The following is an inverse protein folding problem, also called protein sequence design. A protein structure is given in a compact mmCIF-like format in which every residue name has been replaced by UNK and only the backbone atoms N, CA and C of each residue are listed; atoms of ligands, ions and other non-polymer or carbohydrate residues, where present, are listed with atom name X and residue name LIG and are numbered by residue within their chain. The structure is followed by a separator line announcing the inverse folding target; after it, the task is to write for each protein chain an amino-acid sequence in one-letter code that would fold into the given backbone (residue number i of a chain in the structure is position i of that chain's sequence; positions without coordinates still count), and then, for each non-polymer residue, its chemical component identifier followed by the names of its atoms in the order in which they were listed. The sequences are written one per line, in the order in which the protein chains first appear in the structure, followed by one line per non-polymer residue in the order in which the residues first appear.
data_IF_422525729740
#
_entry.id   IF_422525729740
#
_cell.length_a   1.000
_cell.length_b   1.000
_cell.length_c   1.000
_cell.angle_alpha   90.00
_cell.angle_beta   90.00
_cell.angle_gamma   90.00
#
_symmetry.space_group_name_H-M   'P 1'
#
loop_
_entity.id
_entity.type
_entity.pdbx_description
1 polymer ?
#
# COMPACT_ATOMS: atom_id res chain seq x y z
N UNK A 1 71.97 -33.60 -12.97
CA UNK A 1 71.12 -32.27 -12.02
C UNK A 1 69.88 -31.82 -12.60
N UNK A 2 68.89 -32.85 -11.73
CA UNK A 2 67.57 -32.33 -12.96
C UNK A 2 66.92 -31.22 -11.51
N UNK A 3 67.23 -29.54 -12.09
CA UNK A 3 65.82 -28.59 -11.14
C UNK A 3 65.07 -28.56 -11.30
N UNK A 4 63.87 -29.26 -10.41
CA UNK A 4 62.95 -29.07 -10.50
C UNK A 4 62.07 -27.55 -10.54
N UNK A 5 61.27 -26.80 -11.09
CA UNK A 5 60.93 -25.96 -11.15
C UNK A 5 59.68 -25.44 -10.16
N UNK A 6 59.98 -24.53 -9.22
CA UNK A 6 59.47 -23.54 -8.15
C UNK A 6 58.01 -23.37 -8.19
N UNK A 7 56.99 -24.65 -8.31
CA UNK A 7 55.45 -23.75 -8.53
C UNK A 7 55.53 -23.03 -7.28
N UNK A 8 55.17 -21.58 -7.68
CA UNK A 8 54.60 -20.39 -6.72
C UNK A 8 53.26 -20.92 -6.56
N UNK A 9 52.90 -20.73 -5.12
CA UNK A 9 51.93 -21.10 -4.52
C UNK A 9 51.52 -19.55 -4.41
N UNK A 10 50.42 -18.93 -5.19
CA UNK A 10 50.07 -18.03 -5.24
C UNK A 10 49.27 -18.23 -3.74
N UNK A 11 49.42 -17.69 -2.87
CA UNK A 11 48.64 -17.40 -1.66
C UNK A 11 47.72 -16.40 -2.21
N UNK A 12 46.30 -16.77 -2.88
CA UNK A 12 45.21 -16.25 -3.16
C UNK A 12 44.42 -15.61 -1.66
N UNK A 13 45.30 -14.52 -0.84
CA UNK A 13 44.04 -13.74 -0.24
C UNK A 13 42.75 -13.81 -0.50
N UNK A 14 41.98 -14.21 0.24
CA UNK A 14 40.78 -14.64 0.44
C UNK A 14 39.85 -12.81 0.10
N UNK A 15 39.80 -12.69 -1.36
CA UNK A 15 39.17 -11.34 -1.81
C UNK A 15 37.98 -11.34 -1.67
N UNK A 16 36.66 -11.45 -1.11
CA UNK A 16 35.28 -10.80 -0.93
C UNK A 16 35.00 -9.62 -2.08
N UNK A 17 34.47 -10.36 -3.30
CA UNK A 17 33.94 -9.50 -4.27
C UNK A 17 32.41 -9.55 -4.09
N UNK A 18 31.87 -8.42 -4.87
CA UNK A 18 30.33 -8.54 -4.82
C UNK A 18 29.72 -9.44 -5.65
N UNK A 19 30.59 -10.52 -6.61
CA UNK A 19 30.29 -11.41 -7.41
C UNK A 19 30.28 -12.94 -6.02
N UNK A 20 31.16 -13.16 -5.37
CA UNK A 20 30.98 -14.27 -3.97
C UNK A 20 29.83 -13.80 -3.26
N UNK A 21 29.37 -12.32 -3.12
CA UNK A 21 28.36 -11.96 -2.37
C UNK A 21 26.98 -12.33 -2.85
N UNK A 22 27.15 -12.08 -3.78
CA UNK A 22 25.98 -12.51 -5.03
C UNK A 22 25.73 -14.13 -5.16
N UNK A 23 26.61 -15.11 -5.77
CA UNK A 23 26.50 -16.39 -5.47
C UNK A 23 25.93 -17.05 -3.77
N UNK A 24 26.78 -16.36 -2.77
CA UNK A 24 26.07 -17.03 -1.79
C UNK A 24 24.68 -16.46 -1.31
N UNK A 25 24.04 -15.01 -1.52
CA UNK A 25 22.59 -14.74 -1.46
C UNK A 25 22.33 -15.73 -2.43
N UNK A 26 22.49 -15.91 -3.52
CA UNK A 26 21.96 -17.20 -4.61
C UNK A 26 21.81 -18.43 -4.06
N UNK A 27 22.64 -18.84 -3.49
CA UNK A 27 22.99 -20.80 -2.89
C UNK A 27 22.00 -20.54 -1.59
N UNK A 28 22.11 -19.46 -0.68
CA UNK A 28 21.61 -19.58 0.53
C UNK A 28 19.85 -19.54 0.20
N UNK A 29 19.51 -19.47 -0.71
CA UNK A 29 17.86 -19.17 -1.33
C UNK A 29 16.72 -18.95 -0.56
N UNK A 30 17.23 -17.71 0.75
CA UNK A 30 16.08 -17.50 1.62
C UNK A 30 15.33 -17.03 1.52
N UNK A 31 14.01 -17.21 1.42
CA UNK A 31 12.88 -16.74 0.43
C UNK A 31 12.21 -15.20 1.49
N UNK A 32 12.78 -15.05 2.19
CA UNK A 32 12.95 -13.34 3.13
C UNK A 32 14.42 -12.45 3.15
N UNK A 33 15.16 -13.37 2.11
CA UNK A 33 16.20 -12.51 2.00
C UNK A 33 17.75 -12.77 3.28
N UNK A 34 18.68 -12.73 3.07
CA UNK A 34 20.24 -13.40 3.94
C UNK A 34 20.57 -12.11 4.43
N UNK A 35 20.78 -12.49 5.71
CA UNK A 35 21.38 -11.63 6.50
C UNK A 35 23.04 -11.68 6.37
N UNK A 36 23.64 -10.58 6.91
CA UNK A 36 25.08 -10.58 6.70
C UNK A 36 25.81 -11.77 7.93
N UNK A 37 25.55 -12.51 8.56
CA UNK A 37 25.74 -13.38 9.45
C UNK A 37 25.61 -14.29 8.45
N UNK A 38 24.87 -14.41 7.77
CA UNK A 38 24.57 -16.26 7.00
C UNK A 38 25.68 -15.40 5.31
N UNK A 39 25.43 -14.47 5.09
CA UNK A 39 26.61 -14.61 3.93
C UNK A 39 27.87 -15.21 4.78
N UNK A 40 28.12 -14.23 5.51
CA UNK A 40 29.72 -14.55 6.09
C UNK A 40 30.12 -16.22 6.43
N UNK A 41 28.88 -16.80 6.79
CA UNK A 41 28.97 -18.14 7.17
C UNK A 41 29.32 -19.04 5.51
N UNK A 42 28.05 -18.49 5.00
CA UNK A 42 28.54 -19.15 3.73
C UNK A 42 30.30 -18.77 2.99
N UNK A 43 30.34 -17.43 2.72
CA UNK A 43 31.83 -17.51 2.42
C UNK A 43 32.95 -18.12 3.20
N UNK A 44 32.88 -18.06 4.78
CA UNK A 44 33.76 -19.07 5.43
C UNK A 44 33.87 -20.26 4.77
N UNK A 45 32.24 -20.88 4.76
CA UNK A 45 32.37 -22.34 4.59
C UNK A 45 32.94 -22.74 3.23
N UNK A 46 33.17 -22.16 2.18
CA UNK A 46 33.25 -21.97 0.74
C UNK A 46 34.63 -22.03 0.22
N UNK A 47 35.38 -20.87 1.17
CA UNK A 47 36.67 -21.00 1.29
C UNK A 47 37.68 -22.10 2.10
N UNK A 48 38.85 -22.24 1.33
CA UNK A 48 39.47 -23.45 1.85
C UNK A 48 40.60 -22.57 3.01
N UNK A 49 40.71 -21.19 3.26
CA UNK A 49 41.53 -20.70 4.06
C UNK A 49 40.57 -20.09 5.34
N UNK A 50 41.04 -20.43 6.39
CA UNK A 50 40.83 -19.93 7.86
C UNK A 50 40.70 -18.71 7.95
N UNK A 51 40.49 -17.18 7.13
CA UNK A 51 40.43 -16.25 7.58
C UNK A 51 39.91 -15.79 8.93
N UNK A 52 40.65 -14.76 9.43
CA UNK A 52 40.19 -13.66 10.88
C UNK A 52 38.84 -13.36 10.26
N UNK A 53 37.68 -14.12 11.53
CA UNK A 53 36.39 -13.59 10.81
C UNK A 53 35.87 -12.48 11.18
N UNK A 54 37.10 -11.42 11.72
CA UNK A 54 37.03 -9.74 11.52
C UNK A 54 37.23 -8.97 10.07
N UNK A 55 38.00 -9.83 9.36
CA UNK A 55 38.66 -9.07 7.76
C UNK A 55 37.37 -9.44 7.25
N UNK A 56 36.71 -10.73 6.84
CA UNK A 56 36.05 -10.85 6.33
C UNK A 56 34.64 -10.13 6.37
N UNK A 57 34.72 -9.92 7.90
CA UNK A 57 32.98 -8.81 7.97
C UNK A 57 33.06 -7.76 7.29
N UNK A 58 34.12 -7.18 7.42
CA UNK A 58 34.41 -5.84 6.67
C UNK A 58 34.10 -5.99 5.08
N UNK A 59 34.88 -7.33 4.88
CA UNK A 59 34.85 -6.97 3.56
C UNK A 59 33.65 -7.11 2.45
N UNK A 60 32.75 -8.01 3.21
CA UNK A 60 31.38 -8.46 3.27
C UNK A 60 30.49 -7.07 3.71
N UNK A 61 30.85 -6.72 4.25
CA UNK A 61 30.01 -5.47 4.70
C UNK A 61 30.47 -4.34 3.28
N UNK A 62 31.57 -4.21 3.16
CA UNK A 62 31.61 -2.98 1.92
C UNK A 62 31.24 -3.78 0.75
N UNK A 63 31.20 -4.95 0.04
CA UNK A 63 30.91 -5.46 -1.24
C UNK A 63 28.89 -5.48 -0.93
N UNK A 64 28.48 -5.35 -0.15
CA UNK A 64 26.90 -5.56 0.29
C UNK A 64 26.69 -3.99 -0.09
N UNK A 65 27.78 -2.94 0.74
CA UNK A 65 26.90 -1.28 -0.08
C UNK A 65 27.71 -1.67 -1.34
N UNK A 66 28.29 -2.00 -1.85
CA UNK A 66 28.85 -1.51 -3.16
C UNK A 66 27.69 -2.20 -4.31
N UNK A 67 27.52 -3.35 -3.99
CA UNK A 67 26.56 -4.02 -4.52
C UNK A 67 25.08 -3.60 -4.43
N UNK A 68 24.53 -2.92 -3.17
CA UNK A 68 23.59 -1.85 -3.49
C UNK A 68 23.45 -0.55 -4.15
N UNK A 69 24.93 0.03 -4.41
CA UNK A 69 25.30 1.23 -4.69
C UNK A 69 25.21 1.14 -6.26
N UNK A 70 25.74 -0.02 -6.53
CA UNK A 70 25.52 -0.19 -8.39
C UNK A 70 23.60 -1.04 -8.72
N UNK A 71 22.83 -1.03 -7.88
CA UNK A 71 21.32 -2.13 -7.65
C UNK A 71 21.28 -3.08 -8.26
N UNK A 72 22.31 -4.35 -8.50
CA UNK A 72 23.03 -5.40 -8.55
C UNK A 72 22.17 -6.48 -6.87
N UNK A 73 21.96 -5.30 -5.89
CA UNK A 73 21.68 -6.55 -4.56
C UNK A 73 20.26 -5.24 -3.34
N UNK A 74 19.57 -5.73 -3.59
CA UNK A 74 18.33 -5.10 -3.03
C UNK A 74 18.31 -4.77 -1.42
N UNK A 75 18.17 -4.44 -0.55
CA UNK A 75 17.99 -3.90 1.09
C UNK A 75 16.49 -4.40 0.78
N UNK A 76 16.22 -5.24 1.57
CA UNK A 76 14.61 -5.08 2.11
C UNK A 76 14.32 -4.83 3.52
N UNK A 77 15.39 -5.32 4.68
CA UNK A 77 14.80 -4.67 5.78
C UNK A 77 16.30 -4.01 6.43
N UNK A 78 16.52 -3.40 7.66
CA UNK A 78 17.59 -3.05 8.21
C UNK A 78 18.43 -3.89 8.05
N UNK A 79 18.87 -5.20 7.89
CA UNK A 79 19.50 -6.12 7.96
C UNK A 79 19.61 -7.37 6.98
N UNK A 80 18.87 -7.08 6.29
CA UNK A 80 18.53 -8.16 4.94
C UNK A 80 18.57 -7.73 3.45
N UNK A 81 19.17 -8.61 3.10
CA UNK A 81 19.47 -8.79 1.40
C UNK A 81 19.75 -9.42 0.58
N UNK A 82 18.85 -9.07 -0.59
CA UNK A 82 18.67 -9.87 -1.53
C UNK A 82 19.05 -9.38 -3.30
N UNK A 83 18.97 -10.37 -4.02
CA UNK A 83 20.00 -10.19 -5.62
C UNK A 83 19.02 -9.39 -5.90
N UNK A 84 18.69 -8.57 -6.47
CA UNK A 84 18.40 -7.70 -7.57
C UNK A 84 17.80 -9.02 -8.45
N UNK A 85 17.12 -9.64 -8.33
CA UNK A 85 16.54 -10.13 -9.87
C UNK A 85 15.89 -9.02 -10.54
N UNK A 86 16.07 -8.87 -11.74
CA UNK A 86 15.08 -7.87 -12.69
C UNK A 86 13.86 -8.30 -12.55
N UNK A 87 12.82 -8.73 -11.69
CA UNK A 87 11.70 -8.84 -11.12
C UNK A 87 10.71 -7.94 -11.48
N UNK A 88 10.88 -7.77 -13.30
CA UNK A 88 10.01 -6.72 -14.23
C UNK A 88 8.55 -7.66 -13.99
N UNK A 89 8.59 -8.86 -13.52
CA UNK A 89 7.23 -9.63 -13.20
C UNK A 89 6.71 -9.92 -11.29
N UNK A 90 7.66 -9.72 -10.64
CA UNK A 90 7.46 -9.26 -9.42
C UNK A 90 6.67 -7.90 -9.19
N UNK A 91 7.22 -6.26 -9.71
CA UNK A 91 6.85 -5.13 -9.89
C UNK A 91 5.24 -5.41 -10.73
N UNK A 92 5.43 -5.73 -11.78
CA UNK A 92 3.96 -5.69 -12.35
C UNK A 92 3.13 -6.40 -11.15
N UNK A 93 3.24 -7.09 -10.70
CA UNK A 93 2.04 -7.54 -9.84
C UNK A 93 1.94 -7.25 -8.49
N UNK A 94 2.70 -6.45 -8.01
CA UNK A 94 2.45 -5.25 -7.12
C UNK A 94 1.75 -4.51 -7.10
N UNK A 95 1.87 -3.50 -8.18
CA UNK A 95 1.73 -2.67 -8.89
C UNK A 95 -0.19 -3.40 -9.16
N UNK A 96 -0.09 -3.75 -10.18
CA UNK A 96 -1.19 -4.90 -10.61
C UNK A 96 -2.19 -4.76 -9.10
N UNK A 97 -2.21 -5.29 -8.21
CA UNK A 97 -2.75 -5.40 -6.67
C UNK A 97 -2.90 -3.72 -5.83
N UNK A 98 -1.69 -2.75 -6.59
CA UNK A 98 -1.82 -1.84 -5.68
C UNK A 98 -3.17 -0.70 -6.66
N UNK A 99 -3.10 -1.12 -7.60
CA UNK A 99 -4.34 0.07 -8.54
C UNK A 99 -5.72 -1.14 -8.23
N UNK A 100 -5.74 -2.09 -7.87
CA UNK A 100 -7.35 -2.47 -7.77
C UNK A 100 -7.61 -1.99 -6.23
N UNK A 101 -6.87 -2.25 -5.29
CA UNK A 101 -7.24 -1.43 -4.48
C UNK A 101 -7.98 -0.46 -4.41
N UNK A 102 -6.90 0.87 -5.06
CA UNK A 102 -7.45 2.55 -5.07
C UNK A 102 -8.24 2.60 -6.00
N UNK A 103 -8.97 1.60 -7.20
CA UNK A 103 -10.10 1.10 -7.59
C UNK A 103 -11.10 1.02 -6.88
N UNK A 104 -11.32 -0.24 -5.80
CA UNK A 104 -12.17 -0.46 -5.51
C UNK A 104 -12.29 0.87 -4.14
N UNK A 105 -11.57 1.49 -3.75
CA UNK A 105 -11.47 2.69 -2.88
C UNK A 105 -12.32 4.07 -3.34
N UNK A 106 -11.70 4.21 -4.98
CA UNK A 106 -12.21 4.95 -5.47
C UNK A 106 -13.88 4.55 -6.01
N UNK A 107 -14.35 3.29 -6.42
CA UNK A 107 -15.51 2.77 -6.49
C UNK A 107 -16.44 2.98 -5.14
N UNK A 108 -16.22 2.61 -4.22
CA UNK A 108 -16.58 2.97 -2.67
C UNK A 108 -16.89 4.46 -2.59
N UNK A 109 -15.82 5.24 -2.56
CA UNK A 109 -15.85 6.27 -2.52
C UNK A 109 -17.60 7.01 -3.39
N UNK A 110 -16.84 6.63 -4.88
CA UNK A 110 -18.35 6.89 -5.43
C UNK A 110 -19.38 6.87 -4.82
N UNK A 111 -19.70 5.67 -4.70
CA UNK A 111 -20.83 4.94 -4.36
C UNK A 111 -21.91 5.81 -3.16
N UNK A 112 -20.82 5.91 -2.06
CA UNK A 112 -20.96 6.85 -1.04
C UNK A 112 -21.74 8.09 -0.89
N UNK A 113 -20.96 8.94 -2.32
CA UNK A 113 -21.55 9.70 -2.62
C UNK A 113 -22.87 9.90 -3.06
N UNK A 114 -22.79 9.16 -4.59
CA UNK A 114 -24.28 8.86 -4.48
C UNK A 114 -25.41 8.69 -3.78
N UNK A 115 -25.29 7.53 -3.25
CA UNK A 115 -26.07 7.05 -2.01
C UNK A 115 -26.18 8.40 -1.03
N UNK A 116 -25.46 9.39 -0.66
CA UNK A 116 -25.80 10.70 0.01
C UNK A 116 -26.87 12.03 -0.80
N UNK A 117 -26.23 12.09 -1.98
CA UNK A 117 -26.86 12.63 -2.90
C UNK A 117 -28.16 12.21 -2.81
N UNK A 118 -28.78 10.94 -3.08
CA UNK A 118 -30.12 10.68 -3.22
C UNK A 118 -31.06 10.86 -1.91
N UNK A 119 -30.26 10.21 -0.58
CA UNK A 119 -30.71 10.80 0.45
C UNK A 119 -31.18 12.06 0.94
N UNK A 120 -30.57 13.21 0.79
CA UNK A 120 -30.82 14.81 0.58
C UNK A 120 -32.14 15.23 -0.23
N UNK A 121 -31.86 14.36 -1.58
CA UNK A 121 -32.90 14.91 -2.46
C UNK A 121 -34.17 14.44 -1.54
N UNK A 122 -34.38 12.82 -1.31
CA UNK A 122 -35.40 12.47 -0.72
C UNK A 122 -35.70 13.28 0.26
N UNK A 123 -34.93 13.92 1.15
CA UNK A 123 -35.54 14.46 2.20
C UNK A 123 -35.86 15.72 2.20
N UNK A 124 -35.49 16.58 0.94
CA UNK A 124 -35.96 17.71 0.07
C UNK A 124 -36.99 17.79 -0.68
N UNK A 125 -37.62 16.39 -1.33
CA UNK A 125 -38.56 16.42 -1.70
C UNK A 125 -40.10 16.05 -0.45
N UNK A 126 -39.50 15.25 0.87
CA UNK A 126 -40.97 15.09 1.76
C UNK A 126 -40.84 16.29 2.77
N UNK A 127 -40.06 17.43 2.93
CA UNK A 127 -40.00 18.49 3.14
C UNK A 127 -40.71 19.89 2.62
N UNK A 128 -41.10 19.92 1.19
CA UNK A 128 -41.81 20.18 0.39
C UNK A 128 -43.15 19.59 0.36
N UNK A 129 -43.28 18.59 0.50
CA UNK A 129 -44.46 17.82 0.94
C UNK A 129 -45.02 18.62 1.74
N UNK A 130 -44.49 18.22 2.66
CA UNK A 130 -45.08 18.24 4.48
C UNK A 130 -45.44 19.98 3.93
N UNK A 131 -44.69 20.69 3.57
CA UNK A 131 -45.12 22.06 3.51
C UNK A 131 -46.23 22.67 2.63
N UNK A 132 -46.55 22.10 1.57
CA UNK A 132 -47.69 21.83 0.79
C UNK A 132 -48.55 21.58 1.46
N UNK A 133 -48.86 20.83 2.04
CA UNK A 133 -50.03 19.74 2.75
C UNK A 133 -50.36 20.92 4.30
N UNK A 134 -49.63 21.23 4.65
CA UNK A 134 -49.58 22.73 5.80
C UNK A 134 -50.44 23.58 5.19
N UNK A 135 -49.99 24.17 4.25
CA UNK A 135 -50.57 25.36 3.43
C UNK A 135 -52.16 25.25 3.02
N UNK A 136 -52.43 23.68 2.73
CA UNK A 136 -53.76 23.35 2.28
C UNK A 136 -54.82 22.76 3.30
N UNK A 137 -54.19 22.63 4.54
CA UNK A 137 -54.59 22.84 5.64
C UNK A 137 -54.98 24.14 6.05
N UNK A 138 -54.21 25.24 5.91
CA UNK A 138 -53.97 26.23 6.76
C UNK A 138 -55.55 26.89 5.65
N UNK A 139 -55.69 26.85 4.25
CA UNK A 139 -56.10 27.41 3.52
C UNK A 139 -57.86 26.86 3.81
N UNK A 140 -57.62 25.58 3.60
CA UNK A 140 -59.14 24.94 4.36
C UNK A 140 -59.85 25.42 5.15
N UNK A 141 -58.88 25.31 6.25
CA UNK A 141 -59.50 26.18 7.54
C UNK A 141 -60.02 27.88 7.65
N UNK A 142 -59.47 28.32 7.11
CA UNK A 142 -59.87 29.70 6.64
C UNK A 142 -60.96 29.71 5.99
N UNK A 143 -61.20 29.14 5.03
CA UNK A 143 -62.44 28.86 4.15
C UNK A 143 -64.06 28.40 4.99
N UNK A 144 -63.06 27.12 6.15
CA UNK A 144 -64.49 26.80 6.75
C UNK A 144 -65.23 28.31 8.08
N UNK A 145 -63.73 29.37 8.09
CA UNK A 145 -63.87 29.89 9.31
C UNK A 145 -64.74 31.71 9.04
N UNK A 146 -64.29 31.57 7.13
CA UNK A 146 -65.37 32.39 6.72
C UNK A 146 -66.38 32.08 6.69
N UNK A 147 -66.79 30.97 6.40
CA UNK A 147 -68.16 30.36 6.14
C UNK A 147 -69.36 30.24 6.96
N UNK A 148 -68.60 30.07 8.23
CA UNK A 148 -68.98 30.35 9.72
C UNK A 148 -69.70 31.68 9.65
N UNK A 149 -68.42 32.50 9.72
CA UNK A 149 -68.83 33.86 9.93
C UNK A 149 -70.09 34.52 8.94
N UNK A 150 -70.19 33.85 7.76
CA UNK A 150 -70.89 34.41 6.80
C UNK A 150 -72.86 33.59 7.34
N UNK A 151 -72.60 32.87 7.59
CA UNK A 151 -74.14 31.95 8.59
C UNK A 151 -73.93 32.48 9.56
N UNK A 152 -73.23 33.01 10.56
CA UNK A 152 -73.45 33.83 11.57
C UNK A 152 -74.29 35.49 11.44
N UNK A 153 -73.61 35.54 10.46
CA UNK A 153 -74.27 37.74 9.99
C UNK A 153 -75.64 36.75 8.98
N UNK A 154 -76.30 35.71 8.05
CA UNK A 154 -76.93 35.49 7.91
C UNK A 154 -78.36 35.55 8.42
N UNK A 155 -78.16 34.69 9.42
CA UNK A 155 -78.97 34.46 11.04
C UNK A 155 -79.06 35.79 11.45
N UNK A 156 -78.26 36.36 12.06
CA UNK A 156 -78.69 37.85 12.49
C UNK A 156 -79.59 38.20 11.51
N UNK A 157 -79.15 38.90 10.47
CA UNK A 157 -80.66 39.44 9.71
C UNK A 157 -82.05 38.81 9.45
N UNK A 158 -81.76 37.47 10.02
CA UNK A 158 -83.48 37.31 9.29
C UNK A 158 -84.25 37.10 11.17
N UNK A 159 -83.65 37.87 11.93
CA UNK A 159 -84.14 37.94 13.25
C UNK A 159 -84.32 39.63 13.73
N UNK A 160 -84.00 40.48 12.82
CA UNK A 160 -84.89 41.77 12.10
C UNK A 160 -85.70 41.65 11.77
#
# INVERSE_FOLDING_TARGET
MESEPVTQRNTERLHVTVDNVMEAIRSLKEAKGCTLAAVKKYIVANSSEPEESSSVTIQVKQALKRGVQNGQIMKIKSFKYVVSLDDEEGSKKRRRRRNDDDDLRRRRRRSRRRSRRRRRRRRRRSRRRRRRSRRRRRRSRRRRRRSRRRRRRSRRRRRC
#
